data_IF_857688953856
#
_entry.id   IF_857688953856
#
_cell.length_a   1.000
_cell.length_b   1.000
_cell.length_c   1.000
_cell.angle_alpha   90.00
_cell.angle_beta   90.00
_cell.angle_gamma   90.00
#
_symmetry.space_group_name_H-M   'P 1'
#
loop_
_entity.id
_entity.type
_entity.pdbx_description
1 polymer ?
#
# COMPACT_ATOMS: atom_id res chain seq x y z
N UNK A 1 8.08 4.95 -17.25
CA UNK A 1 7.22 6.13 -17.00
C UNK A 1 5.68 5.74 -16.58
N UNK A 2 5.70 6.14 -15.42
CA UNK A 2 4.79 6.09 -14.41
C UNK A 2 3.72 7.71 -14.13
N UNK A 3 2.68 7.42 -14.47
CA UNK A 3 1.75 9.06 -13.90
C UNK A 3 0.82 8.46 -12.99
N UNK A 4 0.50 9.60 -11.94
CA UNK A 4 -0.50 9.65 -11.11
C UNK A 4 -1.15 10.35 -11.33
N UNK A 5 -2.74 10.03 -11.43
CA UNK A 5 -4.03 11.26 -11.98
C UNK A 5 -4.28 12.23 -10.82
N UNK A 6 -4.63 13.14 -11.06
CA UNK A 6 -5.43 13.72 -10.00
C UNK A 6 -6.55 13.05 -8.90
N UNK A 7 -5.78 13.59 -7.61
CA UNK A 7 -7.47 12.71 -6.81
C UNK A 7 -6.94 11.30 -6.74
N UNK A 8 -5.90 10.62 -6.72
CA UNK A 8 -5.74 9.74 -6.54
C UNK A 8 -5.16 9.03 -5.78
N UNK A 9 -4.73 8.01 -5.02
CA UNK A 9 -4.33 7.49 -4.07
C UNK A 9 -3.17 6.03 -4.33
N UNK A 10 -1.98 6.64 -4.61
CA UNK A 10 -1.23 5.60 -5.11
C UNK A 10 -0.28 5.17 -3.73
N UNK A 11 -0.44 3.56 -3.75
CA UNK A 11 1.02 3.21 -2.48
C UNK A 11 2.00 2.32 -3.18
N UNK A 12 3.14 3.11 -2.57
CA UNK A 12 4.50 2.62 -2.74
C UNK A 12 4.79 1.47 -1.90
N UNK A 13 4.61 0.04 -2.41
CA UNK A 13 4.26 -1.35 -1.51
C UNK A 13 5.66 -2.29 -2.26
N UNK A 14 6.73 -2.81 -0.58
CA UNK A 14 7.87 -3.97 -0.84
C UNK A 14 8.27 -3.51 0.21
N UNK A 15 9.73 -4.42 -0.01
CA UNK A 15 10.09 -5.22 1.24
C UNK A 15 11.26 -3.92 1.78
N UNK A 16 11.98 -3.74 2.62
CA UNK A 16 12.50 -2.70 3.17
C UNK A 16 13.69 -3.01 2.57
N UNK A 17 14.56 -2.10 1.81
CA UNK A 17 15.54 -1.31 0.82
C UNK A 17 14.91 -1.45 -0.69
N UNK A 18 13.26 -1.32 -0.90
CA UNK A 18 12.86 -1.86 -2.30
C UNK A 18 12.32 -0.31 -3.09
N UNK A 19 13.63 1.32 -2.33
CA UNK A 19 13.80 2.04 -2.77
C UNK A 19 12.48 3.18 -2.87
N UNK A 20 11.22 2.83 -2.08
CA UNK A 20 10.12 3.33 -1.84
C UNK A 20 10.44 5.27 -1.02
N UNK A 21 11.02 4.67 -0.15
CA UNK A 21 11.31 6.26 0.73
C UNK A 21 12.70 6.69 -0.24
N UNK A 22 13.09 6.17 -0.49
CA UNK A 22 13.76 7.40 -2.19
C UNK A 22 13.56 7.54 -3.03
N UNK A 23 12.43 7.08 -3.37
CA UNK A 23 11.35 7.56 -4.70
C UNK A 23 10.70 8.76 -4.12
N UNK A 24 9.83 8.73 -2.74
CA UNK A 24 9.11 9.42 -2.06
C UNK A 24 9.72 10.90 -1.75
N UNK A 25 11.39 11.21 -1.47
CA UNK A 25 12.06 11.56 -1.28
C UNK A 25 12.81 12.57 -2.51
N UNK A 26 12.61 11.68 -3.70
CA UNK A 26 13.31 12.49 -4.74
C UNK A 26 11.76 13.35 -5.29
N UNK A 27 10.50 12.63 -5.21
CA UNK A 27 8.88 13.77 -5.39
C UNK A 27 9.57 14.94 -4.61
N UNK A 28 9.74 14.88 -2.98
CA UNK A 28 9.81 15.98 -2.53
C UNK A 28 10.37 16.73 -2.23
N UNK A 29 11.57 16.87 -2.86
CA UNK A 29 12.90 17.37 -3.46
C UNK A 29 14.17 16.81 -2.83
N UNK A 30 13.75 16.21 -1.37
CA UNK A 30 15.01 16.02 -0.50
C UNK A 30 15.85 15.03 -1.10
N UNK A 31 16.22 14.73 -2.51
CA UNK A 31 17.06 13.95 -2.81
C UNK A 31 17.00 14.63 -4.47
N UNK A 32 18.10 14.57 -5.16
CA UNK A 32 18.21 14.83 -6.22
C UNK A 32 17.98 13.63 -7.27
N UNK A 33 17.65 13.28 -8.75
CA UNK A 33 17.68 12.76 -9.47
C UNK A 33 18.53 12.71 -10.32
N UNK A 34 19.14 11.32 -10.74
CA UNK A 34 20.36 11.43 -12.18
C UNK A 34 19.85 11.41 -13.08
N UNK A 35 18.68 11.17 -13.51
CA UNK A 35 18.21 11.30 -14.86
C UNK A 35 16.72 11.28 -14.86
N UNK A 36 16.32 11.73 -16.02
CA UNK A 36 14.42 11.79 -16.24
C UNK A 36 13.89 12.72 -15.73
N UNK A 37 12.64 12.41 -15.05
CA UNK A 37 12.10 14.11 -14.89
C UNK A 37 10.98 13.91 -13.70
N UNK A 38 10.78 14.81 -13.39
CA UNK A 38 9.59 14.38 -12.27
C UNK A 38 8.47 15.31 -12.67
N UNK A 39 7.25 16.20 -12.52
CA UNK A 39 6.26 16.33 -12.74
C UNK A 39 5.25 16.60 -11.90
N UNK A 40 4.53 17.72 -11.61
CA UNK A 40 3.59 17.78 -10.50
C UNK A 40 2.68 18.79 -11.06
N UNK A 41 1.44 18.57 -11.89
CA UNK A 41 0.88 18.78 -13.20
C UNK A 41 1.78 19.28 -14.29
N UNK A 42 1.65 20.18 -14.20
CA UNK A 42 2.30 20.72 -15.86
C UNK A 42 3.56 21.13 -15.39
N UNK A 43 3.73 21.23 -14.18
CA UNK A 43 5.68 21.77 -14.19
C UNK A 43 6.64 20.67 -13.64
N UNK A 44 7.70 21.43 -14.11
CA UNK A 44 8.87 20.53 -13.61
C UNK A 44 9.37 20.76 -12.74
N UNK A 45 9.45 20.00 -11.60
CA UNK A 45 10.40 19.85 -10.40
C UNK A 45 11.76 19.54 -10.55
N UNK A 46 12.52 19.10 -11.39
CA UNK A 46 13.65 19.13 -11.32
C UNK A 46 14.62 20.41 -10.51
N UNK A 47 15.22 19.82 -9.68
CA UNK A 47 15.90 20.91 -8.97
C UNK A 47 15.21 22.29 -8.17
N UNK A 48 13.89 21.87 -8.56
CA UNK A 48 12.89 22.67 -7.78
C UNK A 48 13.03 22.74 -5.93
N UNK A 49 13.17 23.66 -5.13
CA UNK A 49 13.85 23.34 -3.89
C UNK A 49 12.14 22.82 -3.49
N UNK A 50 12.36 22.10 -2.01
CA UNK A 50 10.76 21.08 -1.14
C UNK A 50 9.99 22.21 -1.56
N UNK A 51 10.41 23.55 -0.32
CA UNK A 51 9.35 24.66 -0.29
C UNK A 51 8.72 25.06 -1.73
N UNK A 52 9.22 25.07 -2.70
CA UNK A 52 8.14 25.61 -3.26
C UNK A 52 7.74 24.93 -4.59
N UNK A 53 7.77 23.30 -3.99
CA UNK A 53 6.53 22.13 -4.87
C UNK A 53 5.38 22.11 -4.69
N UNK A 54 4.82 22.72 -3.61
CA UNK A 54 3.31 22.56 -2.89
C UNK A 54 3.04 21.28 -2.41
N UNK A 55 3.88 20.44 -2.16
CA UNK A 55 3.70 19.24 -1.49
C UNK A 55 3.62 19.40 0.16
N UNK A 56 3.08 18.50 0.67
CA UNK A 56 2.65 18.53 1.82
C UNK A 56 3.72 16.85 2.41
N UNK A 57 4.46 16.51 2.96
CA UNK A 57 5.06 15.34 3.78
C UNK A 57 4.28 15.25 5.47
N UNK A 58 3.93 13.98 5.72
CA UNK A 58 4.12 13.20 6.90
C UNK A 58 4.94 12.41 7.01
N UNK A 59 5.97 12.25 7.78
CA UNK A 59 6.92 11.35 7.95
C UNK A 59 6.75 10.61 9.02
N UNK A 60 7.36 8.66 9.08
CA UNK A 60 7.15 8.01 10.00
C UNK A 60 7.21 8.47 11.26
N UNK A 61 8.44 9.21 12.12
CA UNK A 61 8.39 9.78 13.27
C UNK A 61 7.82 10.91 13.64
N UNK A 62 6.28 11.45 12.34
CA UNK A 62 5.56 12.59 12.66
C UNK A 62 6.43 13.97 12.93
N UNK A 63 7.39 14.07 13.15
CA UNK A 63 8.25 15.40 13.30
C UNK A 63 7.90 16.60 13.76
N UNK A 64 6.79 16.56 14.68
CA UNK A 64 6.09 17.54 15.48
C UNK A 64 7.19 18.32 15.85
N UNK A 65 7.13 19.65 16.46
CA UNK A 65 7.73 20.52 16.93
C UNK A 65 7.64 20.50 18.82
N UNK A 66 8.42 19.88 19.36
CA UNK A 66 7.96 19.44 20.72
C UNK A 66 7.48 20.36 22.01
N UNK A 67 8.23 21.93 21.34
CA UNK A 67 8.03 23.00 22.03
C UNK A 67 7.17 23.52 21.84
N UNK A 68 6.37 23.58 20.79
CA UNK A 68 5.22 24.41 20.21
C UNK A 68 3.89 23.05 20.75
N UNK A 69 2.46 24.08 21.03
CA UNK A 69 1.30 23.53 21.17
C UNK A 69 0.63 23.22 19.72
N UNK A 70 -0.30 22.22 19.75
CA UNK A 70 -0.32 21.80 18.84
C UNK A 70 -1.59 22.82 17.66
N UNK A 71 -1.65 23.70 18.21
CA UNK A 71 -2.18 24.95 17.47
C UNK A 71 -0.77 25.84 16.65
N UNK A 72 0.40 25.56 17.69
CA UNK A 72 0.93 26.26 16.54
C UNK A 72 1.76 25.21 15.75
N UNK A 73 1.59 24.17 16.38
CA UNK A 73 2.51 22.70 15.34
C UNK A 73 1.59 23.02 13.68
N UNK A 74 0.20 22.94 13.67
CA UNK A 74 -0.54 22.89 12.36
C UNK A 74 0.00 24.44 11.77
N UNK A 75 0.18 25.81 12.33
CA UNK A 75 0.04 27.00 11.96
C UNK A 75 1.62 27.20 11.93
N UNK A 76 2.30 26.82 11.95
CA UNK A 76 3.76 27.25 11.96
C UNK A 76 4.09 27.47 10.14
N UNK A 77 3.61 26.54 9.93
CA UNK A 77 3.89 26.82 7.64
C UNK A 77 3.44 27.95 7.45
N UNK A 78 1.77 27.91 8.40
CA UNK A 78 1.34 29.09 7.40
C UNK A 78 2.07 30.60 7.50
N UNK A 79 2.67 30.55 9.13
CA UNK A 79 3.37 31.79 10.23
C UNK A 79 5.01 32.16 9.25
N UNK A 80 5.16 31.01 8.51
CA UNK A 80 6.47 31.51 7.97
C UNK A 80 6.44 31.85 6.87
N UNK A 81 5.15 31.35 6.14
CA UNK A 81 4.50 32.38 4.81
C UNK A 81 4.51 33.40 4.90
N UNK A 82 3.74 33.98 6.28
CA UNK A 82 3.53 35.91 6.21
C UNK A 82 1.94 35.50 6.51
N UNK A 83 1.42 34.16 6.11
CA UNK A 83 -0.15 34.44 6.28
C UNK A 83 -0.87 35.44 7.58
N UNK A 84 -1.63 36.10 7.82
CA UNK A 84 -2.27 36.86 8.63
C UNK A 84 -2.48 35.97 10.05
N UNK A 85 -2.81 36.40 11.11
CA UNK A 85 -2.80 35.84 12.18
C UNK A 85 -4.37 35.49 12.58
N UNK A 86 -5.02 36.33 11.56
CA UNK A 86 -6.71 35.60 11.61
C UNK A 86 -6.95 34.48 10.80
N UNK A 87 -6.43 34.79 9.72
CA UNK A 87 -6.27 33.15 8.43
C UNK A 87 -5.84 32.53 9.10
N UNK A 88 -4.83 32.22 9.51
CA UNK A 88 -4.05 31.19 10.10
C UNK A 88 -5.06 30.02 11.16
N UNK A 89 -5.70 31.40 12.00
CA UNK A 89 -6.49 30.58 13.34
C UNK A 89 -7.84 30.06 12.65
N UNK A 90 -8.68 30.48 11.77
CA UNK A 90 -9.34 30.44 10.68
C UNK A 90 -8.64 28.95 9.85
N UNK A 91 -8.14 28.98 9.44
CA UNK A 91 -7.83 27.30 8.38
C UNK A 91 -7.19 26.54 9.98
N UNK A 92 -6.61 27.04 11.16
CA UNK A 92 -6.01 25.75 12.10
C UNK A 92 -7.63 25.75 12.48
N UNK A 93 -8.45 25.96 12.96
CA UNK A 93 -9.93 25.46 13.28
C UNK A 93 -10.37 24.71 12.39
N UNK A 94 -10.45 25.06 11.22
CA UNK A 94 -11.24 24.62 10.22
C UNK A 94 -10.23 23.26 9.73
N UNK A 95 -9.44 23.18 9.70
CA UNK A 95 -8.62 21.41 10.30
C UNK A 95 -8.60 20.68 11.48
N UNK A 96 -8.86 21.18 12.21
CA UNK A 96 -8.70 21.05 13.95
C UNK A 96 -9.94 19.99 14.27
N UNK A 97 -11.11 20.74 13.35
CA UNK A 97 -12.58 20.36 13.50
C UNK A 97 -12.47 19.01 12.20
N UNK A 98 -12.10 19.01 11.13
CA UNK A 98 -11.80 17.88 10.43
C UNK A 98 -11.06 16.59 10.75
N UNK A 99 -10.19 16.81 11.75
CA UNK A 99 -9.45 15.64 12.46
C UNK A 99 -10.10 15.81 13.94
N UNK A 100 -10.89 16.05 14.67
CA UNK A 100 -11.80 15.55 15.79
C UNK A 100 -10.72 16.19 16.77
N UNK A 101 -9.46 17.11 16.75
CA UNK A 101 -8.36 17.31 17.67
C UNK A 101 -8.67 18.80 18.12
N UNK A 102 -9.81 19.32 17.86
CA UNK A 102 -10.04 20.76 18.90
C UNK A 102 -9.58 21.11 20.01
N UNK A 103 -10.02 20.11 20.98
CA UNK A 103 -9.91 20.02 22.35
C UNK A 103 -8.37 19.67 22.67
N UNK A 104 -7.28 19.62 21.99
CA UNK A 104 -5.78 19.47 22.01
C UNK A 104 -4.99 20.63 21.47
N UNK A 105 -5.71 21.32 20.98
CA UNK A 105 -4.74 22.47 20.51
C UNK A 105 -4.05 23.06 20.98
N UNK A 106 -3.94 23.24 22.39
CA UNK A 106 -3.10 24.03 23.68
C UNK A 106 -2.11 22.74 24.11
N UNK A 107 -2.19 21.03 23.56
CA UNK A 107 -1.37 20.38 24.35
C UNK A 107 -0.15 20.69 23.50
N UNK A 108 0.62 20.21 24.27
CA UNK A 108 2.40 19.91 23.47
C UNK A 108 2.72 18.34 23.07
N UNK A 109 2.77 18.18 21.99
CA UNK A 109 3.20 16.83 21.51
C UNK A 109 3.79 15.32 22.53
N UNK A 110 4.51 15.94 24.11
CA UNK A 110 4.72 14.89 24.99
C UNK A 110 3.85 14.44 25.48
N UNK A 111 2.31 15.17 25.77
CA UNK A 111 1.14 14.79 26.03
C UNK A 111 -0.12 14.06 25.12
N UNK A 112 0.43 13.97 23.88
CA UNK A 112 -0.24 13.37 22.79
C UNK A 112 0.10 11.60 22.96
N UNK A 113 -1.22 10.96 22.76
CA UNK A 113 -1.02 9.43 22.20
C UNK A 113 -0.66 9.45 20.75
N UNK A 114 0.21 8.44 20.43
CA UNK A 114 0.41 8.14 18.66
C UNK A 114 -0.67 8.41 18.05
N UNK A 115 -1.73 8.43 18.17
CA UNK A 115 -2.56 8.59 16.92
C UNK A 115 -3.21 9.84 16.59
N UNK A 116 -3.27 10.61 18.36
CA UNK A 116 -3.24 12.32 18.32
C UNK A 116 -2.26 12.85 17.75
N UNK A 117 -0.73 12.47 17.91
CA UNK A 117 0.20 13.23 17.20
C UNK A 117 0.22 12.39 15.76
N UNK A 118 -0.10 11.85 15.34
CA UNK A 118 -0.42 11.51 13.53
C UNK A 118 -1.35 12.60 13.20
N UNK A 119 -2.48 12.55 13.93
CA UNK A 119 -3.79 13.71 13.39
C UNK A 119 -3.11 15.07 12.56
N UNK A 120 -2.47 15.60 14.64
CA UNK A 120 -1.54 17.18 14.49
C UNK A 120 -0.57 17.29 13.35
N UNK A 121 0.24 15.65 12.67
CA UNK A 121 1.05 16.01 11.51
C UNK A 121 -0.03 15.98 10.20
N UNK A 122 -0.90 14.94 10.49
CA UNK A 122 -1.37 15.03 9.14
C UNK A 122 -2.05 16.31 9.15
N UNK A 123 -2.75 17.43 10.17
CA UNK A 123 -3.16 18.83 10.68
C UNK A 123 -2.00 19.64 9.95
N UNK A 124 -0.84 19.81 9.93
CA UNK A 124 0.29 20.66 9.70
C UNK A 124 0.53 20.33 8.30
N UNK A 125 0.46 19.23 7.33
CA UNK A 125 -0.01 18.73 6.13
C UNK A 125 -1.06 19.32 5.75
N UNK A 126 -2.30 19.27 5.92
CA UNK A 126 -3.43 19.42 5.53
C UNK A 126 -3.93 21.28 5.33
N UNK A 127 -3.08 21.97 6.51
CA UNK A 127 -3.67 23.18 6.55
C UNK A 127 -2.73 24.23 5.58
N UNK A 128 -1.68 23.88 4.84
CA UNK A 128 -1.59 24.23 3.21
C UNK A 128 -1.97 24.27 2.37
N UNK A 129 -2.86 23.25 2.19
CA UNK A 129 -3.84 22.59 1.07
C UNK A 129 -3.13 22.50 0.09
N UNK A 130 -1.82 21.55 -0.23
CA UNK A 130 -1.19 21.40 -0.79
C UNK A 130 -1.75 19.93 -2.30
N UNK A 131 -0.88 20.58 -3.63
CA UNK A 131 -1.33 19.44 -4.97
C UNK A 131 -1.13 18.05 -4.56
N UNK A 132 -0.41 17.66 -3.72
CA UNK A 132 0.23 16.19 -3.20
C UNK A 132 0.41 16.00 -1.79
N UNK A 133 -0.07 15.05 -1.31
CA UNK A 133 0.42 14.29 0.27
C UNK A 133 1.42 13.89 -0.14
N UNK A 134 2.32 13.31 0.45
CA UNK A 134 3.69 12.21 0.59
C UNK A 134 3.74 12.08 2.39
N UNK A 135 3.18 9.94 2.12
CA UNK A 135 3.08 9.85 3.67
C UNK A 135 4.35 8.63 3.45
N UNK A 136 5.17 8.86 4.40
CA UNK A 136 6.21 7.99 4.70
C UNK A 136 5.86 6.88 5.81
N UNK A 137 5.51 5.91 5.63
CA UNK A 137 5.41 4.73 7.05
C UNK A 137 4.22 5.66 7.94
N UNK A 138 3.26 6.13 7.76
CA UNK A 138 2.61 6.97 8.76
C UNK A 138 1.75 6.52 10.16
N UNK A 139 1.72 5.10 9.88
CA UNK A 139 1.43 4.32 10.68
C UNK A 139 2.17 2.77 11.28
N UNK A 140 3.35 2.84 10.93
CA UNK A 140 3.99 1.76 11.03
C UNK A 140 4.58 1.62 12.44
N UNK A 141 4.40 2.98 13.13
CA UNK A 141 4.73 3.24 14.60
C UNK A 141 3.19 2.97 15.76
N UNK A 142 2.47 2.81 15.31
CA UNK A 142 0.71 2.50 16.01
C UNK A 142 1.02 0.86 16.35
N UNK A 143 -0.04 0.75 16.87
CA UNK A 143 -0.68 -0.51 17.77
C UNK A 143 -1.61 -1.15 16.72
N UNK A 144 -1.87 -2.22 16.72
CA UNK A 144 -2.75 -2.97 15.78
C UNK A 144 -4.18 -2.67 15.49
N UNK A 145 -4.69 -2.22 17.08
CA UNK A 145 -5.82 -1.14 17.12
C UNK A 145 -5.98 -0.01 15.97
N UNK A 146 -4.88 0.85 16.66
CA UNK A 146 -4.80 1.81 16.80
C UNK A 146 -4.80 2.17 14.63
N UNK A 147 -3.60 1.54 14.57
CA UNK A 147 -3.48 0.97 12.95
C UNK A 147 -4.65 0.99 12.03
N UNK A 148 -5.71 0.31 12.43
CA UNK A 148 -7.09 -0.10 11.69
C UNK A 148 -8.08 1.41 11.86
N UNK A 149 -7.95 2.07 13.23
CA UNK A 149 -8.58 3.44 12.69
C UNK A 149 -7.99 4.22 12.17
N UNK A 150 -6.87 4.96 12.25
CA UNK A 150 -6.21 5.31 11.42
C UNK A 150 -6.20 5.13 9.94
N UNK A 151 -5.98 4.19 9.91
CA UNK A 151 -6.83 3.79 8.40
C UNK A 151 -7.94 3.89 7.63
N UNK A 152 -9.04 4.18 8.76
CA UNK A 152 -10.52 4.10 8.53
C UNK A 152 -10.36 5.73 8.06
N UNK A 153 -9.99 6.48 9.55
CA UNK A 153 -9.39 7.55 9.04
C UNK A 153 -9.11 8.27 7.70
N UNK A 154 -8.08 7.88 7.61
CA UNK A 154 -6.87 8.78 6.16
C UNK A 154 -7.95 8.52 5.04
N UNK A 155 -8.59 6.92 5.04
CA UNK A 155 -9.64 6.81 3.97
C UNK A 155 -10.70 7.88 3.38
N UNK A 156 -10.98 7.94 4.69
CA UNK A 156 -12.34 8.65 4.99
C UNK A 156 -11.93 10.44 4.16
N UNK A 157 -10.39 10.86 5.27
CA UNK A 157 -10.21 12.26 4.67
C UNK A 157 -9.74 12.50 3.17
N UNK A 158 -9.33 11.37 2.63
CA UNK A 158 -9.10 11.23 1.23
C UNK A 158 -10.45 11.39 0.46
N UNK A 159 -11.35 10.55 0.64
CA UNK A 159 -12.64 10.30 0.43
C UNK A 159 -13.07 11.69 0.12
N UNK A 160 -12.91 12.50 1.45
CA UNK A 160 -13.90 14.15 1.55
C UNK A 160 -12.42 15.12 0.98
N UNK A 161 -11.61 15.08 0.48
CA UNK A 161 -10.37 16.34 0.17
C UNK A 161 -10.63 15.63 -1.43
N UNK A 162 -10.88 14.47 -1.87
CA UNK A 162 -10.25 14.20 -3.10
C UNK A 162 -8.41 14.95 -3.69
N UNK A 163 -7.51 14.75 -2.71
CA UNK A 163 -5.93 15.66 -2.89
C UNK A 163 -5.43 14.13 -3.36
N UNK A 164 -4.62 14.24 -4.31
CA UNK A 164 -3.58 13.44 -4.72
C UNK A 164 -2.58 12.61 -3.30
N UNK A 165 -2.49 11.60 -3.36
CA UNK A 165 -1.82 11.03 -1.88
C UNK A 165 -0.47 9.98 -2.78
N UNK A 166 0.32 10.15 -2.36
CA UNK A 166 1.94 8.73 -2.47
C UNK A 166 1.63 8.92 -0.94
N UNK A 167 1.67 7.45 -1.02
CA UNK A 167 1.96 6.42 0.27
C UNK A 167 2.67 5.58 0.58
N UNK A 168 3.76 5.49 1.46
CA UNK A 168 5.21 4.55 1.79
C UNK A 168 4.47 3.56 2.77
N UNK A 169 4.66 2.00 2.85
CA UNK A 169 4.20 0.92 3.81
C UNK A 169 4.68 -0.01 2.86
N UNK A 170 4.93 -0.62 4.22
CA UNK A 170 5.84 -2.11 4.10
C UNK A 170 4.63 -3.34 4.40
N UNK A 171 3.41 -2.76 4.56
CA UNK A 171 1.77 -3.08 5.10
C UNK A 171 1.06 -3.62 3.87
N UNK A 172 0.90 -4.79 3.63
CA UNK A 172 0.04 -4.99 2.79
C UNK A 172 -1.59 -4.79 2.34
N UNK A 173 -1.68 -4.78 3.95
CA UNK A 173 -3.19 -4.63 4.30
C UNK A 173 -3.67 -3.02 3.72
N UNK A 174 -2.35 -2.06 4.00
CA UNK A 174 -2.78 -0.32 4.06
C UNK A 174 -2.52 -0.53 2.28
N UNK A 175 -1.65 -1.67 2.14
CA UNK A 175 -1.71 -1.31 0.22
C UNK A 175 -3.15 -1.53 -0.61
N UNK A 176 -3.71 -2.75 -0.25
CA UNK A 176 -4.79 -3.43 -0.29
C UNK A 176 -6.31 -2.71 0.11
N UNK A 177 -6.39 -1.79 1.30
CA UNK A 177 -7.35 -1.10 1.44
C UNK A 177 -7.40 0.13 1.39
N UNK A 178 -6.63 1.17 1.20
CA UNK A 178 -6.51 2.49 0.80
C UNK A 178 -6.01 2.68 -0.14
N UNK A 179 -5.72 1.58 -1.07
CA UNK A 179 -5.47 2.78 -2.83
C UNK A 179 -5.77 2.49 -3.47
N UNK A 180 -6.26 3.33 -4.77
CA UNK A 180 -6.99 3.07 -6.05
C UNK A 180 -5.68 2.65 -6.90
N UNK A 181 -4.51 2.98 -6.59
CA UNK A 181 -3.23 1.91 -7.27
C UNK A 181 -2.15 1.96 -6.16
N UNK A 182 -1.45 0.46 -6.68
CA UNK A 182 -0.17 -0.06 -5.91
C UNK A 182 1.09 0.14 -7.31
N UNK A 183 1.99 0.46 -6.44
CA UNK A 183 3.12 0.33 -7.44
C UNK A 183 4.00 -0.69 -6.11
N UNK A 184 3.92 -2.28 -6.72
CA UNK A 184 5.02 -3.27 -5.98
C UNK A 184 6.20 -2.59 -6.70
N UNK A 185 7.22 -2.53 -5.25
CA UNK A 185 8.35 -2.07 -5.52
C UNK A 185 9.56 -2.49 -5.20
N UNK A 186 10.80 -3.54 -5.99
CA UNK A 186 12.00 -4.04 -5.50
C UNK A 186 13.23 -3.76 -6.17
N UNK A 187 14.00 -4.01 -5.51
CA UNK A 187 15.43 -3.20 -5.65
C UNK A 187 15.29 -1.75 -6.20
N UNK A 188 14.45 -0.91 -6.28
CA UNK A 188 14.29 0.48 -6.99
C UNK A 188 13.95 0.02 -8.27
N UNK A 189 13.63 -0.80 -8.73
CA UNK A 189 12.50 -1.32 -9.84
C UNK A 189 10.85 -1.31 -9.66
N UNK A 190 9.91 -0.74 -10.34
CA UNK A 190 8.78 -0.78 -10.11
C UNK A 190 8.41 -1.93 -10.73
N UNK A 191 8.10 -3.26 -10.05
CA UNK A 191 7.95 -4.78 -10.52
C UNK A 191 6.32 -4.51 -11.32
N UNK A 192 5.40 -4.24 -10.93
CA UNK A 192 4.22 -4.06 -11.32
C UNK A 192 3.21 -2.39 -10.58
N UNK A 193 2.76 -1.79 -11.33
CA UNK A 193 1.90 -1.08 -11.14
C UNK A 193 0.27 -0.84 -11.53
N UNK A 194 -0.85 -1.04 -10.55
CA UNK A 194 -2.01 -1.34 -11.42
C UNK A 194 -2.92 -1.33 -10.21
N UNK A 195 -4.44 -1.61 -9.83
CA UNK A 195 -5.60 -1.79 -9.13
C UNK A 195 -5.11 -2.85 -8.20
N UNK A 196 -5.36 -2.69 -6.83
CA UNK A 196 -5.36 -3.72 -5.92
C UNK A 196 -5.91 -5.10 -6.40
N UNK A 197 -7.01 -5.27 -7.05
CA UNK A 197 -7.62 -5.82 -7.26
C UNK A 197 -6.44 -7.03 -8.67
N UNK A 198 -5.92 -6.08 -9.73
CA UNK A 198 -4.95 -6.02 -10.73
C UNK A 198 -3.40 -7.37 -10.14
N UNK A 199 -2.88 -6.27 -9.04
CA UNK A 199 -2.00 -7.00 -8.36
C UNK A 199 -2.49 -8.11 -7.70
N UNK A 200 -3.70 -8.21 -7.54
CA UNK A 200 -3.74 -9.94 -6.63
C UNK A 200 -4.07 -10.93 -7.14
N UNK A 201 -4.74 -10.95 -8.34
CA UNK A 201 -5.45 -11.45 -9.15
C UNK A 201 -4.39 -12.23 -10.05
N UNK A 202 -3.57 -11.24 -11.14
CA UNK A 202 -2.93 -10.71 -12.18
C UNK A 202 -1.55 -10.56 -12.12
N UNK A 203 -0.75 -11.27 -10.92
CA UNK A 203 0.88 -10.56 -10.74
C UNK A 203 1.63 -10.91 -11.96
N UNK A 204 2.28 -9.77 -12.31
CA UNK A 204 3.31 -9.92 -13.69
C UNK A 204 4.53 -10.48 -12.98
N UNK A 205 5.07 -11.09 -11.82
CA UNK A 205 5.49 -11.95 -11.86
C UNK A 205 6.00 -12.97 -10.57
N UNK A 206 6.84 -13.45 -10.53
CA UNK A 206 6.61 -14.68 -8.84
C UNK A 206 6.48 -13.62 -7.32
N UNK A 207 7.19 -12.56 -7.71
CA UNK A 207 7.99 -11.51 -6.45
C UNK A 207 6.52 -11.43 -6.79
N UNK A 208 5.67 -10.44 -6.85
CA UNK A 208 4.49 -9.54 -6.97
C UNK A 208 3.72 -10.88 -6.57
N UNK A 209 3.37 -11.93 -7.12
CA UNK A 209 2.70 -13.06 -6.14
C UNK A 209 2.85 -13.74 -4.96
N UNK A 210 4.11 -13.76 -4.62
CA UNK A 210 4.64 -14.02 -3.53
C UNK A 210 4.77 -13.21 -2.56
N UNK A 211 4.40 -11.73 -2.87
CA UNK A 211 4.75 -10.50 -2.16
C UNK A 211 3.43 -10.48 -1.24
N UNK A 212 2.45 -10.22 -2.59
CA UNK A 212 1.06 -9.65 -2.19
C UNK A 212 0.24 -10.89 -1.65
N UNK A 213 -0.60 -10.37 -0.89
CA UNK A 213 -1.54 -11.62 -0.43
C UNK A 213 -1.01 -12.24 1.67
N UNK A 214 -2.26 -12.19 2.26
CA UNK A 214 -1.57 -12.37 3.61
C UNK A 214 -2.44 -13.89 4.18
N UNK A 215 -2.20 -15.13 4.28
CA UNK A 215 -0.88 -15.72 3.79
C UNK A 215 -0.62 -15.45 2.08
N UNK A 216 0.67 -15.80 1.72
CA UNK A 216 0.97 -15.56 0.24
C UNK A 216 0.92 -16.51 -0.05
N UNK A 217 0.83 -16.23 -1.64
CA UNK A 217 1.14 -17.26 -2.64
C UNK A 217 1.87 -18.61 -2.43
N UNK A 218 0.84 -19.59 -2.34
CA UNK A 218 1.91 -20.55 -2.62
C UNK A 218 2.64 -20.93 -4.28
N UNK A 219 3.86 -21.13 -4.79
CA UNK A 219 4.74 -21.63 -5.40
C UNK A 219 5.05 -22.86 -5.43
N UNK A 220 4.69 -23.51 -6.65
CA UNK A 220 5.52 -25.28 -6.67
C UNK A 220 5.47 -25.08 -8.31
N UNK A 221 6.66 -26.04 -7.93
CA UNK A 221 6.75 -27.11 -9.30
C UNK A 221 6.16 -27.89 -10.37
N UNK A 222 5.71 -27.34 -11.17
CA UNK A 222 4.82 -28.21 -11.76
C UNK A 222 4.92 -28.61 -13.27
N UNK A 223 4.68 -29.49 -14.34
CA UNK A 223 4.60 -29.89 -15.86
C UNK A 223 3.48 -29.49 -16.55
N UNK A 224 3.67 -29.12 -17.56
CA UNK A 224 2.21 -28.85 -18.52
C UNK A 224 2.05 -30.00 -18.78
N UNK A 225 0.76 -30.86 -19.39
CA UNK A 225 0.28 -32.00 -20.12
C UNK A 225 -0.85 -31.46 -20.71
N UNK A 226 -1.58 -32.13 -21.58
CA UNK A 226 -2.93 -32.52 -22.14
C UNK A 226 -3.78 -33.66 -21.64
N UNK A 227 -4.82 -33.09 -20.80
CA UNK A 227 -6.07 -34.15 -20.89
C UNK A 227 -7.30 -33.79 -21.52
N UNK A 228 -7.35 -34.88 -22.29
CA UNK A 228 -8.79 -34.29 -23.52
C UNK A 228 -8.80 -32.77 -23.94
N UNK A 229 -7.62 -32.89 -24.90
CA UNK A 229 -6.99 -31.57 -25.26
C UNK A 229 -6.91 -30.06 -24.19
N UNK A 230 -7.48 -29.84 -23.41
CA UNK A 230 -7.22 -29.32 -22.05
C UNK A 230 -5.82 -29.29 -21.60
N UNK A 231 -5.11 -28.06 -21.62
CA UNK A 231 -3.68 -27.70 -20.51
C UNK A 231 -3.99 -28.11 -18.72
N UNK A 232 -2.78 -28.77 -18.39
CA UNK A 232 -3.21 -29.39 -16.81
C UNK A 232 -1.96 -28.83 -16.59
N UNK A 233 -1.69 -28.35 -15.27
CA UNK A 233 -0.29 -28.52 -14.46
C UNK A 233 -0.41 -29.82 -13.16
N UNK A 234 0.48 -30.67 -13.77
CA UNK A 234 1.18 -31.91 -13.05
C UNK A 234 1.87 -31.24 -11.91
N UNK A 235 1.24 -31.44 -10.77
CA UNK A 235 2.30 -31.75 -9.31
C UNK A 235 2.91 -32.36 -9.17
N UNK A 236 3.74 -32.97 -8.55
CA UNK A 236 4.79 -34.50 -7.87
C UNK A 236 4.48 -33.84 -6.29
N UNK A 237 3.27 -35.06 -6.09
CA UNK A 237 3.29 -34.70 -4.44
C UNK A 237 4.41 -35.44 -3.74
N UNK A 238 4.33 -34.98 -2.69
CA UNK A 238 5.23 -35.99 -1.43
C UNK A 238 5.35 -37.72 -1.37
N UNK A 239 4.40 -38.43 -1.72
CA UNK A 239 4.01 -39.56 -1.55
C UNK A 239 4.49 -40.32 -2.75
N UNK A 240 5.82 -39.78 -3.71
CA UNK A 240 5.40 -39.97 -5.01
C UNK A 240 4.60 -40.15 -6.17
N UNK A 241 2.87 -39.81 -5.62
CA UNK A 241 2.06 -39.39 -6.77
C UNK A 241 1.90 -38.15 -6.98
N UNK A 242 0.85 -37.59 -8.24
CA UNK A 242 0.68 -36.74 -9.24
C UNK A 242 -0.48 -35.76 -8.80
N UNK A 243 -0.70 -34.89 -8.59
CA UNK A 243 -1.88 -34.10 -8.36
C UNK A 243 -1.65 -33.01 -10.04
N UNK A 244 -3.28 -33.93 -10.63
CA UNK A 244 -3.78 -32.97 -11.96
C UNK A 244 -4.18 -31.54 -11.57
N UNK A 245 -4.14 -30.49 -11.61
CA UNK A 245 -4.99 -29.25 -11.58
C UNK A 245 -5.18 -28.42 -12.84
N UNK A 246 -6.23 -28.08 -13.24
CA UNK A 246 -6.98 -27.66 -14.26
C UNK A 246 -6.44 -26.18 -14.40
N UNK A 247 -6.10 -25.80 -15.40
CA UNK A 247 -5.94 -24.48 -15.68
C UNK A 247 -7.22 -23.79 -16.22
N UNK A 248 -7.47 -22.32 -16.01
CA UNK A 248 -8.30 -21.63 -16.94
C UNK A 248 -7.91 -20.77 -18.19
N UNK A 249 -6.45 -21.15 -18.59
CA UNK A 249 -5.93 -20.20 -19.94
C UNK A 249 -5.97 -21.24 -20.89
N UNK A 250 -6.40 -20.60 -21.86
CA UNK A 250 -6.34 -21.28 -23.40
C UNK A 250 -4.68 -21.03 -24.36
N UNK A 251 -3.99 -20.62 -23.74
CA UNK A 251 -2.71 -20.65 -24.44
C UNK A 251 -1.65 -21.55 -24.22
N UNK A 252 -1.67 -21.82 -22.64
CA UNK A 252 -1.42 -22.72 -22.34
C UNK A 252 -0.74 -24.33 -23.26
N UNK A 253 -1.31 -24.78 -24.23
CA UNK A 253 -1.40 -26.06 -24.82
C UNK A 253 0.08 -25.85 -25.29
N UNK A 254 0.32 -24.82 -26.05
CA UNK A 254 1.89 -24.50 -26.48
C UNK A 254 3.22 -25.09 -25.83
N UNK A 255 2.58 -24.98 -24.15
CA UNK A 255 3.72 -25.03 -23.67
C UNK A 255 4.13 -26.59 -22.73
N UNK A 256 2.82 -27.87 -23.69
CA UNK A 256 3.24 -29.26 -23.45
C UNK A 256 4.55 -29.39 -23.17
N UNK A 257 4.44 -30.50 -21.83
CA UNK A 257 5.69 -31.08 -21.83
C UNK A 257 6.75 -29.91 -20.65
N UNK A 258 6.62 -28.45 -20.50
CA UNK A 258 7.49 -27.48 -20.23
C UNK A 258 7.29 -27.93 -18.78
N UNK A 259 8.16 -27.44 -18.13
CA UNK A 259 8.82 -26.80 -16.06
C UNK A 259 7.85 -25.80 -16.26
N UNK A 260 6.93 -25.43 -15.31
CA UNK A 260 6.66 -24.25 -15.07
C UNK A 260 6.63 -23.93 -13.10
N UNK A 261 6.52 -22.75 -12.71
CA UNK A 261 6.01 -22.90 -11.66
C UNK A 261 4.75 -22.46 -11.17
N UNK A 262 3.53 -23.23 -10.56
CA UNK A 262 2.45 -23.18 -10.53
C UNK A 262 1.86 -22.36 -9.16
N UNK A 263 1.83 -21.44 -9.72
CA UNK A 263 0.85 -20.32 -8.24
C UNK A 263 -0.28 -20.97 -8.04
N UNK A 264 -0.81 -21.11 -6.58
CA UNK A 264 -1.78 -21.09 -5.96
C UNK A 264 -2.28 -20.25 -4.78
N UNK A 265 -3.12 -19.67 -5.01
CA UNK A 265 -3.26 -19.02 -3.82
C UNK A 265 -4.19 -19.31 -2.31
N UNK A 266 -3.90 -19.23 -0.96
CA UNK A 266 -4.38 -20.22 -0.16
C UNK A 266 -6.12 -19.98 0.03
N UNK A 267 -6.24 -19.37 -0.33
CA UNK A 267 -7.87 -19.16 0.09
C UNK A 267 -8.79 -20.18 -1.30
N UNK A 268 -7.92 -20.81 -2.21
CA UNK A 268 -8.40 -21.73 -3.40
C UNK A 268 -8.01 -23.15 -2.78
N UNK A 269 -7.71 -23.36 -1.70
CA UNK A 269 -7.31 -24.45 -1.07
C UNK A 269 -8.70 -24.69 0.00
N UNK A 270 -9.19 -25.55 0.16
CA UNK A 270 -10.44 -25.84 0.68
C UNK A 270 -10.83 -27.17 1.03
N UNK A 271 -11.75 -27.69 2.08
CA UNK A 271 -12.08 -28.72 2.37
C UNK A 271 -12.97 -29.18 1.47
N UNK A 272 -13.07 -30.47 1.40
CA UNK A 272 -14.19 -31.27 -0.09
C UNK A 272 -15.43 -30.86 0.35
N UNK A 273 -16.04 -30.69 1.74
CA UNK A 273 -17.64 -30.20 2.27
C UNK A 273 -17.48 -28.80 2.15
N UNK A 274 -16.21 -27.75 1.63
CA UNK A 274 -16.68 -26.32 1.44
C UNK A 274 -16.50 -26.28 0.64
N UNK A 275 -15.85 -27.01 -0.44
CA UNK A 275 -15.27 -26.79 -2.04
C UNK A 275 -17.14 -26.46 -3.25
N UNK A 276 -16.97 -25.21 -3.68
CA UNK A 276 -18.15 -25.19 -4.58
C UNK A 276 -18.25 -26.11 -5.60
N UNK A 277 -19.05 -26.48 -5.63
CA UNK A 277 -19.91 -27.74 -6.18
C UNK A 277 -20.86 -27.59 -7.76
N UNK A 278 -20.36 -26.21 -7.49
CA UNK A 278 -20.63 -25.77 -9.33
C UNK A 278 -19.42 -24.93 -10.09
N UNK A 279 -18.43 -25.01 -9.28
CA UNK A 279 -17.02 -24.91 -9.80
C UNK A 279 -16.82 -26.30 -10.85
N UNK A 280 -16.44 -26.01 -12.11
CA UNK A 280 -15.92 -26.96 -13.13
C UNK A 280 -14.50 -27.18 -13.07
N UNK A 281 -14.01 -26.59 -12.20
CA UNK A 281 -12.11 -26.49 -11.73
C UNK A 281 -11.86 -27.05 -10.35
N UNK A 282 -12.40 -27.81 -10.40
CA UNK A 282 -12.43 -28.48 -8.67
C UNK A 282 -11.46 -29.83 -9.05
N UNK A 283 -9.55 -30.23 -8.07
CA UNK A 283 -8.97 -30.97 -8.64
C UNK A 283 -9.03 -31.03 -6.99
N UNK A 284 -9.64 -32.68 -6.69
CA UNK A 284 -9.15 -33.13 -5.13
C UNK A 284 -8.16 -33.55 -5.15
N UNK A 285 -7.50 -33.20 -4.14
CA UNK A 285 -5.72 -34.10 -3.43
C UNK A 285 -6.26 -34.10 -2.01
N UNK A 286 -5.33 -35.33 -1.80
CA UNK A 286 -5.10 -35.72 -0.06
C UNK A 286 -3.64 -34.85 0.31
N UNK A 287 -3.51 -34.27 1.15
CA UNK A 287 -2.18 -33.04 1.85
C UNK A 287 -2.38 -33.83 3.41
N UNK A 288 -0.85 -34.06 3.52
CA UNK A 288 -0.79 -33.84 5.12
C UNK A 288 -1.14 -32.39 5.73
N UNK A 289 -1.70 -32.32 6.71
CA UNK A 289 -1.17 -31.02 7.58
C UNK A 289 -0.26 -31.61 8.24
N UNK A 290 0.95 -30.26 8.29
CA UNK A 290 2.31 -30.45 9.27
C UNK A 290 2.40 -29.66 10.55
N UNK A 291 1.72 -28.77 10.04
CA UNK A 291 1.69 -27.53 10.82
C UNK A 291 0.01 -26.73 11.10
N UNK A 292 -0.94 -25.92 12.08
CA UNK A 292 -1.60 -25.54 11.82
C UNK A 292 -1.18 -24.03 13.20
N UNK A 293 -1.61 -22.95 12.06
CA UNK A 293 -1.78 -21.66 12.83
C UNK A 293 -2.89 -21.43 12.95
N UNK A 294 -3.93 -21.53 14.34
CA UNK A 294 -5.00 -20.66 14.40
C UNK A 294 -4.77 -18.90 14.75
N UNK A 295 -5.46 -18.53 14.35
CA UNK A 295 -5.69 -16.86 13.96
C UNK A 295 -7.15 -16.15 14.18
N UNK A 296 -7.55 -16.93 15.65
CA UNK A 296 -9.01 -16.54 15.85
C UNK A 296 -9.84 -17.14 14.95
N UNK A 297 -10.45 -16.80 14.32
CA UNK A 297 -11.93 -17.56 13.11
C UNK A 297 -10.80 -18.34 12.38
N UNK A 298 -9.62 -17.53 11.73
CA UNK A 298 -9.27 -18.49 10.98
C UNK A 298 -8.07 -19.56 11.26
N UNK A 299 -7.91 -20.77 10.70
CA UNK A 299 -6.97 -21.53 10.60
C UNK A 299 -5.88 -21.67 9.48
N UNK A 300 -4.93 -21.05 9.90
CA UNK A 300 -3.89 -21.45 8.10
C UNK A 300 -2.90 -23.14 8.59
#
# INVERSE_FOLDING_TARGET
DSSVEEGEFLVLVGPSGGGKSTLLNMIAGLEEISSGEIRIKDAVMNGVHPSKRNIAMVFQSYALYPNMTVGQNITFGLEMHGVPKPEREKAMKDVAGLLQIEQLLDRKPGALSGGQRQRVAMGRALVRNPDVFLFDEPLSNLDAKLRVDMRTEIKKLHQKLGTTIVYVTHDQIDAMTLSTRIAGMNGGYVQQLGTPQEIYDSPANIFVATFMGSPAMNVVPAKVALVDGNPVAVVALHDGTSATLPFSQDNLAAWEGRDIMLGIRPETITDEDAADRKSTNIAPMTNRITVTEPAGSDTF
#
